data_IF_383609404879
#
_entry.id   IF_383609404879
#
_cell.length_a   1.000
_cell.length_b   1.000
_cell.length_c   1.000
_cell.angle_alpha   90.00
_cell.angle_beta   90.00
_cell.angle_gamma   90.00
#
_symmetry.space_group_name_H-M   'P 1'
#
loop_
_entity.id
_entity.type
_entity.pdbx_description
1 polymer ?
#
# COMPACT_ATOMS: atom_id res chain seq x y z
N UNK A 1 -13.88 14.72 -2.53
CA UNK A 1 -15.26 14.50 -2.57
C UNK A 1 -15.36 14.29 -0.94
N UNK A 2 -16.56 15.20 -0.24
CA UNK A 2 -16.85 15.19 1.24
C UNK A 2 -17.58 13.54 1.50
N UNK A 3 -16.46 12.78 2.47
CA UNK A 3 -17.00 11.61 2.70
C UNK A 3 -17.93 11.74 3.42
N UNK A 4 -18.53 12.45 4.26
CA UNK A 4 -20.07 12.69 4.75
C UNK A 4 -20.95 12.56 3.97
N UNK A 5 -20.68 12.49 2.41
CA UNK A 5 -21.70 12.94 1.37
C UNK A 5 -21.45 11.39 0.74
N UNK A 6 -20.76 10.62 1.11
CA UNK A 6 -20.92 9.47 0.28
C UNK A 6 -22.18 8.46 0.45
N UNK A 7 -22.42 7.54 -0.85
CA UNK A 7 -24.20 7.36 -0.34
C UNK A 7 -24.26 5.56 0.06
N UNK A 8 -22.71 5.29 0.32
CA UNK A 8 -22.36 3.81 0.85
C UNK A 8 -21.46 3.94 1.79
N UNK A 9 -21.71 4.89 2.82
CA UNK A 9 -21.20 5.36 4.26
C UNK A 9 -22.42 6.04 5.15
N UNK A 10 -23.04 4.55 5.63
CA UNK A 10 -23.61 4.99 6.98
C UNK A 10 -23.22 5.76 8.15
N UNK A 11 -24.20 6.46 8.71
CA UNK A 11 -23.95 7.21 10.03
C UNK A 11 -23.23 6.53 11.11
N UNK A 12 -24.05 5.58 10.82
CA UNK A 12 -24.22 5.10 11.91
C UNK A 12 -24.03 2.70 11.69
N UNK A 13 -23.09 2.55 11.17
CA UNK A 13 -22.85 1.12 10.69
C UNK A 13 -22.51 0.63 12.10
N UNK A 14 -22.99 -0.68 12.17
CA UNK A 14 -22.20 -1.72 13.05
C UNK A 14 -20.84 -2.24 12.43
N UNK A 15 -20.04 -2.56 13.45
CA UNK A 15 -18.88 -3.06 13.07
C UNK A 15 -19.11 -4.94 12.95
N UNK A 16 -19.56 -5.35 12.53
CA UNK A 16 -20.16 -6.71 12.62
C UNK A 16 -19.10 -7.27 11.21
N UNK A 17 -18.47 -8.42 10.85
CA UNK A 17 -18.65 -8.23 9.73
C UNK A 17 -19.47 -8.79 8.88
N UNK A 18 -20.71 -9.38 9.14
CA UNK A 18 -21.59 -9.74 8.44
C UNK A 18 -22.36 -8.49 7.68
N UNK A 19 -22.56 -7.44 8.71
CA UNK A 19 -23.12 -6.37 8.22
C UNK A 19 -22.27 -5.26 6.75
N UNK A 20 -20.86 -5.02 7.39
CA UNK A 20 -19.84 -5.16 6.26
C UNK A 20 -20.23 -5.75 5.16
N UNK A 21 -19.89 -7.01 5.23
CA UNK A 21 -20.21 -7.96 3.87
C UNK A 21 -21.25 -7.31 2.73
N UNK A 22 -22.82 -7.78 3.41
CA UNK A 22 -23.90 -7.38 3.05
C UNK A 22 -24.27 -6.09 2.57
N UNK A 23 -23.57 -4.47 3.47
CA UNK A 23 -23.32 -3.62 2.70
C UNK A 23 -22.68 -3.35 1.15
N UNK A 24 -21.69 -4.44 1.23
CA UNK A 24 -20.69 -3.97 0.24
C UNK A 24 -21.10 -4.50 -0.91
N UNK A 25 -21.76 -6.18 -0.68
CA UNK A 25 -22.32 -7.00 -1.96
C UNK A 25 -23.33 -6.00 -2.23
N UNK A 26 -24.26 -5.21 -1.19
CA UNK A 26 -25.38 -4.20 -1.73
C UNK A 26 -24.99 -3.13 -2.97
N UNK A 27 -23.90 -2.35 -2.05
CA UNK A 27 -23.14 -1.32 -3.11
C UNK A 27 -22.62 -1.83 -4.49
N UNK A 28 -22.32 -3.13 -4.55
CA UNK A 28 -21.48 -3.39 -5.90
C UNK A 28 -22.57 -3.57 -6.79
N UNK A 29 -23.82 -4.57 -6.32
CA UNK A 29 -25.06 -4.66 -6.94
C UNK A 29 -25.86 -3.31 -7.70
N UNK A 30 -26.21 -1.96 -6.59
CA UNK A 30 -26.45 -0.63 -7.12
C UNK A 30 -25.29 -0.58 -8.21
N UNK A 31 -23.85 -0.66 -7.62
CA UNK A 31 -22.88 0.43 -8.83
C UNK A 31 -23.19 -0.67 -10.40
N UNK A 32 -23.58 -1.95 -10.86
CA UNK A 32 -24.09 -2.43 -11.74
C UNK A 32 -25.62 -2.00 -12.01
N UNK A 33 -26.37 -2.26 -11.74
CA UNK A 33 -27.63 -1.93 -11.81
C UNK A 33 -27.29 0.03 -12.32
N UNK A 34 -27.01 0.49 -11.70
CA UNK A 34 -27.00 2.38 -12.26
C UNK A 34 -25.73 2.77 -13.36
N UNK A 35 -24.59 1.54 -13.77
CA UNK A 35 -23.99 2.39 -14.58
C UNK A 35 -23.80 0.81 -15.68
N UNK A 36 -25.01 0.88 -16.96
CA UNK A 36 -24.74 -0.17 -18.24
C UNK A 36 -24.23 -0.16 -18.75
N UNK A 37 -22.45 0.62 -19.01
CA UNK A 37 -21.21 0.05 -19.56
C UNK A 37 -20.49 -0.60 -18.21
N UNK A 38 -20.09 -0.09 -16.89
CA UNK A 38 -19.74 -0.93 -15.64
C UNK A 38 -20.32 -2.64 -15.92
N UNK A 39 -21.88 -2.70 -16.27
CA UNK A 39 -22.44 -3.74 -15.88
C UNK A 39 -21.86 -4.72 -17.37
N UNK A 40 -22.30 -4.30 -18.32
CA UNK A 40 -21.80 -4.73 -19.67
C UNK A 40 -19.93 -5.27 -19.52
N UNK A 41 -18.83 -4.64 -19.15
CA UNK A 41 -18.01 -4.92 -19.07
C UNK A 41 -17.47 -5.62 -17.69
N UNK A 42 -18.33 -5.76 -16.73
CA UNK A 42 -18.04 -6.76 -15.74
C UNK A 42 -18.61 -7.98 -16.26
N UNK A 43 -20.11 -8.55 -16.95
CA UNK A 43 -20.42 -9.48 -17.52
C UNK A 43 -19.67 -10.43 -18.62
N UNK A 44 -18.75 -8.95 -19.53
CA UNK A 44 -18.23 -9.80 -20.94
C UNK A 44 -16.75 -9.94 -20.33
N UNK A 45 -16.44 -10.01 -18.44
CA UNK A 45 -15.19 -10.27 -18.03
C UNK A 45 -15.42 -12.11 -17.39
N UNK A 46 -16.72 -11.99 -17.04
CA UNK A 46 -16.61 -13.11 -16.07
C UNK A 46 -17.14 -14.12 -17.23
N UNK A 47 -18.13 -14.16 -18.13
CA UNK A 47 -18.83 -15.19 -19.23
C UNK A 47 -17.77 -15.54 -20.18
N UNK A 48 -18.15 -16.40 -20.91
CA UNK A 48 -17.55 -17.15 -22.09
C UNK A 48 -17.82 -15.74 -22.99
N UNK A 49 -16.92 -15.71 -24.20
CA UNK A 49 -17.54 -15.29 -25.64
C UNK A 49 -18.65 -15.22 -26.32
N UNK A 50 -19.33 -16.61 -26.02
CA UNK A 50 -20.33 -17.17 -26.71
C UNK A 50 -21.84 -16.82 -25.87
N UNK A 51 -21.82 -17.23 -24.70
CA UNK A 51 -22.49 -16.40 -23.98
C UNK A 51 -22.73 -15.00 -23.84
N UNK A 52 -21.61 -14.32 -23.53
CA UNK A 52 -21.60 -13.33 -23.89
C UNK A 52 -22.69 -12.41 -24.83
N UNK A 53 -22.03 -12.92 -26.44
CA UNK A 53 -22.74 -12.73 -27.47
C UNK A 53 -24.49 -13.33 -27.61
N UNK A 54 -24.67 -13.84 -26.58
CA UNK A 54 -26.38 -14.37 -26.78
C UNK A 54 -26.93 -13.67 -25.84
N UNK A 55 -26.26 -13.28 -24.24
CA UNK A 55 -27.00 -12.13 -23.54
C UNK A 55 -27.23 -10.62 -24.44
N UNK A 56 -26.35 -10.27 -25.39
CA UNK A 56 -26.47 -9.23 -25.78
C UNK A 56 -26.44 -8.46 -27.22
N UNK A 57 -25.97 -9.54 -28.00
CA UNK A 57 -26.33 -9.46 -29.58
C UNK A 57 -27.47 -9.49 -30.11
N UNK A 58 -28.41 -10.31 -29.24
CA UNK A 58 -29.96 -10.05 -29.94
C UNK A 58 -30.87 -9.86 -28.63
N UNK A 59 -31.96 -8.27 -29.22
CA UNK A 59 -33.02 -7.81 -27.73
C UNK A 59 -34.37 -9.05 -28.35
N UNK A 60 -35.11 -9.14 -26.98
CA UNK A 60 -36.18 -10.07 -27.20
C UNK A 60 -37.01 -8.87 -26.34
N UNK A 61 -38.13 -8.29 -26.57
CA UNK A 61 -38.91 -7.55 -25.70
C UNK A 61 -39.24 -7.76 -24.95
N UNK A 62 -39.09 -9.24 -24.07
CA UNK A 62 -39.46 -9.79 -22.93
C UNK A 62 -38.05 -9.87 -22.60
N UNK A 63 -37.29 -9.83 -22.90
CA UNK A 63 -35.47 -9.84 -21.59
C UNK A 63 -35.56 -9.24 -21.08
N UNK A 64 -35.74 -9.17 -19.64
CA UNK A 64 -34.87 -8.41 -18.37
C UNK A 64 -33.61 -8.81 -17.95
N UNK A 65 -32.77 -8.25 -17.36
CA UNK A 65 -31.83 -9.02 -16.31
C UNK A 65 -32.48 -8.33 -15.05
N UNK A 66 -32.31 -9.35 -14.18
CA UNK A 66 -32.37 -9.53 -12.33
C UNK A 66 -30.98 -9.18 -11.28
N UNK A 67 -30.74 -8.14 -10.32
CA UNK A 67 -29.69 -8.51 -9.50
C UNK A 67 -30.47 -8.35 -8.59
N UNK A 68 -29.99 -9.61 -7.61
CA UNK A 68 -30.94 -9.75 -6.47
C UNK A 68 -29.89 -10.15 -5.21
N UNK A 69 -30.45 -10.01 -3.83
CA UNK A 69 -29.30 -10.17 -2.67
C UNK A 69 -29.91 -11.13 -2.13
N UNK A 70 -29.64 -11.74 -0.95
CA UNK A 70 -29.60 -12.48 -0.26
C UNK A 70 -30.87 -13.64 -0.75
N UNK A 71 -30.69 -14.47 -2.14
CA UNK A 71 -31.35 -15.34 -2.23
C UNK A 71 -31.53 -16.29 -2.00
N UNK A 72 -32.41 -16.82 -1.41
CA UNK A 72 -32.56 -18.40 -1.11
C UNK A 72 -32.44 -19.51 -2.13
N UNK A 73 -31.33 -19.85 -2.46
CA UNK A 73 -30.93 -20.71 -3.59
C UNK A 73 -31.93 -22.23 -3.60
N UNK A 74 -32.22 -22.77 -2.38
CA UNK A 74 -33.05 -23.84 -2.10
C UNK A 74 -34.70 -23.13 -2.89
N UNK A 75 -35.13 -22.40 -2.79
CA UNK A 75 -35.86 -21.74 -2.97
C UNK A 75 -36.42 -21.42 -4.41
N UNK A 76 -35.33 -21.17 -5.22
CA UNK A 76 -35.21 -20.33 -6.74
C UNK A 76 -35.65 -21.77 -7.84
N UNK A 77 -36.88 -21.52 -8.11
CA UNK A 77 -37.60 -21.71 -9.42
C UNK A 77 -36.06 -21.88 -10.50
N UNK A 78 -34.98 -23.04 -10.26
CA UNK A 78 -34.36 -23.36 -11.05
C UNK A 78 -35.10 -24.21 -12.94
N UNK A 79 -35.95 -24.57 -12.96
CA UNK A 79 -37.05 -24.39 -14.45
C UNK A 79 -36.55 -23.26 -15.44
N UNK A 80 -35.59 -23.90 -16.17
CA UNK A 80 -35.71 -22.69 -17.52
C UNK A 80 -34.03 -22.36 -17.39
N UNK A 81 -33.11 -22.60 -16.26
CA UNK A 81 -31.58 -22.08 -16.25
C UNK A 81 -31.06 -23.21 -16.91
N UNK A 82 -30.15 -23.16 -17.81
CA UNK A 82 -29.45 -23.47 -19.05
C UNK A 82 -27.68 -23.78 -18.36
N UNK A 83 -27.25 -22.83 -17.62
CA UNK A 83 -26.20 -22.70 -17.11
C UNK A 83 -26.02 -21.49 -15.75
N UNK A 84 -24.73 -21.68 -14.99
CA UNK A 84 -24.25 -20.95 -13.58
C UNK A 84 -23.00 -20.55 -13.89
N UNK A 85 -22.53 -19.60 -13.73
CA UNK A 85 -21.61 -18.83 -13.05
C UNK A 85 -21.31 -18.79 -12.00
N UNK A 86 -20.64 -19.50 -11.10
CA UNK A 86 -19.97 -19.51 -9.73
C UNK A 86 -18.72 -18.42 -10.32
N UNK A 87 -19.46 -17.27 -9.27
CA UNK A 87 -18.22 -16.41 -8.87
C UNK A 87 -17.54 -16.15 -7.57
N UNK A 88 -16.48 -16.32 -7.54
CA UNK A 88 -15.95 -15.88 -6.10
C UNK A 88 -15.13 -14.63 -6.46
N UNK A 89 -15.61 -14.04 -5.81
CA UNK A 89 -15.24 -12.09 -5.47
C UNK A 89 -14.71 -12.09 -4.02
N UNK A 90 -13.36 -12.77 -3.59
CA UNK A 90 -12.69 -12.17 -2.72
C UNK A 90 -11.30 -11.33 -2.93
N UNK A 91 -10.76 -10.91 -1.86
CA UNK A 91 -9.18 -10.04 -2.14
C UNK A 91 -7.99 -10.91 -2.74
N UNK A 92 -8.06 -12.41 -2.95
CA UNK A 92 -7.22 -13.29 -3.23
C UNK A 92 -7.68 -12.98 -5.14
N UNK A 93 -6.47 -12.89 -5.57
CA UNK A 93 -6.47 -12.45 -7.00
C UNK A 93 -6.16 -14.16 -7.47
N UNK A 94 -5.73 -14.72 -7.21
CA UNK A 94 -5.12 -16.21 -7.67
C UNK A 94 -5.96 -17.45 -6.94
N UNK A 95 -6.96 -17.16 -6.57
CA UNK A 95 -8.31 -18.49 -5.74
C UNK A 95 -7.76 -19.52 -6.65
N UNK A 96 -7.45 -20.50 -6.21
CA UNK A 96 -7.83 -21.42 -7.71
C UNK A 96 -8.69 -22.04 -7.31
N UNK A 97 -9.63 -22.37 -8.30
CA UNK A 97 -10.87 -22.62 -8.69
C UNK A 97 -11.18 -24.40 -9.53
N UNK A 98 -10.20 -24.34 -9.97
CA UNK A 98 -9.95 -26.27 -10.84
C UNK A 98 -10.51 -27.20 -9.51
N UNK A 99 -10.97 -27.24 -8.38
CA UNK A 99 -11.44 -28.54 -8.12
C UNK A 99 -12.72 -28.11 -7.58
N UNK A 100 -13.21 -26.80 -7.93
CA UNK A 100 -14.36 -26.25 -7.39
C UNK A 100 -15.30 -27.50 -7.44
N UNK A 101 -15.35 -28.00 -9.21
CA UNK A 101 -16.73 -28.73 -9.47
C UNK A 101 -16.16 -30.43 -8.45
N UNK A 102 -15.22 -30.70 -7.92
CA UNK A 102 -15.37 -31.68 -7.21
C UNK A 102 -15.38 -31.74 -5.76
N UNK A 103 -15.65 -30.89 -5.27
CA UNK A 103 -16.07 -30.43 -4.04
C UNK A 103 -17.99 -31.10 -3.53
N UNK A 104 -18.01 -31.39 -2.39
CA UNK A 104 -19.22 -32.40 -1.74
C UNK A 104 -20.18 -31.01 -1.52
N UNK A 105 -21.43 -31.09 -1.65
CA UNK A 105 -22.48 -30.33 -0.87
C UNK A 105 -21.88 -30.64 0.99
N UNK A 106 -21.80 -29.54 1.31
CA UNK A 106 -22.14 -29.75 3.92
C UNK A 106 -23.07 -30.17 3.67
N UNK A 107 -23.30 -30.63 4.78
CA UNK A 107 -24.08 -30.96 5.61
C UNK A 107 -25.27 -29.83 5.56
N UNK A 108 -26.95 -30.17 4.73
CA UNK A 108 -27.40 -29.55 4.34
C UNK A 108 -27.50 -28.39 5.42
N UNK A 109 -27.86 -27.54 4.85
CA UNK A 109 -27.84 -26.01 5.83
C UNK A 109 -29.32 -26.00 4.94
N UNK A 110 -30.49 -25.50 5.83
CA UNK A 110 -32.15 -25.58 5.33
C UNK A 110 -32.05 -24.53 4.99
N UNK A 111 -30.70 -22.98 4.98
CA UNK A 111 -31.03 -22.02 4.08
C UNK A 111 -29.49 -21.57 3.24
N UNK A 112 -29.86 -21.71 2.02
CA UNK A 112 -28.77 -20.75 1.14
C UNK A 112 -28.67 -20.06 0.54
N UNK A 113 -27.95 -18.63 1.39
CA UNK A 113 -28.30 -16.96 0.56
C UNK A 113 -27.00 -16.81 0.21
N UNK A 114 -27.38 -16.21 -1.33
CA UNK A 114 -26.30 -15.58 -1.96
C UNK A 114 -26.04 -14.14 -1.84
N UNK A 115 -24.60 -13.84 -1.99
CA UNK A 115 -24.21 -12.02 -1.71
C UNK A 115 -25.03 -11.50 -2.76
N UNK A 116 -24.72 -12.06 -4.42
CA UNK A 116 -25.20 -11.45 -5.31
C UNK A 116 -25.62 -12.37 -6.29
N UNK A 117 -26.78 -12.29 -6.66
CA UNK A 117 -27.30 -13.45 -7.96
C UNK A 117 -27.66 -11.81 -8.93
N UNK A 118 -27.53 -12.58 -10.54
CA UNK A 118 -27.77 -11.70 -11.90
C UNK A 118 -28.45 -12.83 -12.30
N UNK A 119 -29.23 -12.74 -12.58
CA UNK A 119 -30.12 -13.41 -13.69
C UNK A 119 -30.11 -12.72 -15.20
N UNK A 120 -30.13 -13.05 -16.19
CA UNK A 120 -30.07 -13.20 -17.24
C UNK A 120 -30.51 -14.22 -18.66
N UNK A 121 -31.88 -13.61 -19.16
CA UNK A 121 -32.58 -14.97 -19.60
C UNK A 121 -32.51 -16.30 -19.35
N UNK A 122 -31.50 -17.42 -19.48
CA UNK A 122 -31.23 -18.40 -19.12
C UNK A 122 -29.91 -18.86 -18.48
N UNK A 123 -29.41 -18.29 -18.11
CA UNK A 123 -27.75 -17.69 -17.34
C UNK A 123 -27.95 -16.97 -16.09
N UNK A 124 -28.10 -17.97 -15.09
CA UNK A 124 -27.61 -17.11 -13.84
C UNK A 124 -26.00 -17.02 -13.33
N UNK A 125 -25.55 -16.11 -12.64
CA UNK A 125 -24.27 -15.26 -11.87
C UNK A 125 -24.25 -15.47 -10.68
N UNK A 126 -23.81 -16.28 -9.72
CA UNK A 126 -24.15 -16.24 -8.43
C UNK A 126 -22.95 -15.76 -7.91
N UNK A 127 -22.49 -14.91 -7.10
CA UNK A 127 -21.44 -14.29 -6.76
C UNK A 127 -21.18 -14.26 -5.20
N UNK A 128 -20.40 -14.92 -4.82
CA UNK A 128 -19.84 -15.03 -3.30
C UNK A 128 -18.89 -13.73 -3.23
N UNK A 129 -18.90 -12.89 -2.35
CA UNK A 129 -18.39 -12.07 -1.86
C UNK A 129 -17.88 -12.09 -0.77
N UNK A 130 -16.08 -12.03 -0.30
CA UNK A 130 -15.72 -11.86 0.73
C UNK A 130 -14.39 -10.71 0.30
N UNK A 131 -14.60 -9.99 1.93
CA UNK A 131 -13.63 -8.62 1.62
C UNK A 131 -12.23 -9.13 2.15
N UNK A 132 -11.94 -10.29 2.34
CA UNK A 132 -10.55 -10.56 2.61
C UNK A 132 -9.95 -11.76 1.77
N UNK A 133 -8.99 -12.69 2.11
CA UNK A 133 -8.46 -13.63 1.21
C UNK A 133 -8.51 -14.79 1.79
N UNK A 134 -10.38 -14.91 2.04
CA UNK A 134 -10.75 -16.07 2.27
C UNK A 134 -11.47 -17.10 1.48
N UNK A 135 -11.45 -18.48 1.61
CA UNK A 135 -11.35 -19.53 0.49
C UNK A 135 -12.81 -19.50 0.45
N UNK A 136 -13.71 -18.86 -0.11
CA UNK A 136 -15.49 -18.83 0.03
C UNK A 136 -15.65 -20.41 -0.84
N UNK A 137 -14.70 -21.63 -1.55
CA UNK A 137 -15.47 -22.14 -2.59
C UNK A 137 -16.38 -23.17 -1.88
N UNK A 138 -16.12 -23.63 -1.09
CA UNK A 138 -16.96 -24.36 -0.44
C UNK A 138 -18.83 -23.26 -0.04
N UNK A 139 -18.66 -22.71 0.49
CA UNK A 139 -20.11 -21.65 0.42
C UNK A 139 -20.75 -21.14 -1.04
N UNK A 140 -19.58 -21.18 -1.72
CA UNK A 140 -20.29 -20.65 -2.89
C UNK A 140 -20.93 -22.08 -3.33
N UNK A 141 -19.90 -22.85 -3.10
CA UNK A 141 -20.71 -24.10 -3.64
C UNK A 141 -21.76 -25.12 -3.49
N UNK A 142 -22.21 -24.76 -2.38
CA UNK A 142 -23.47 -25.21 -1.23
C UNK A 142 -24.19 -24.41 -1.55
N UNK A 143 -24.33 -22.73 -2.18
CA UNK A 143 -25.39 -21.82 -2.85
C UNK A 143 -25.61 -22.72 -4.28
N UNK A 144 -24.34 -23.13 -4.84
CA UNK A 144 -24.75 -23.65 -6.97
C UNK A 144 -25.60 -25.44 -5.97
N UNK A 145 -25.62 -25.83 -5.61
CA UNK A 145 -25.76 -27.39 -4.98
C UNK A 145 -27.21 -27.56 -5.10
N UNK A 146 -28.31 -26.98 -4.88
CA UNK A 146 -29.66 -27.06 -4.80
C UNK A 146 -30.04 -26.65 -6.35
N UNK A 147 -29.32 -25.58 -6.92
CA UNK A 147 -29.87 -25.39 -8.73
C UNK A 147 -29.48 -26.85 -9.55
N UNK A 148 -27.96 -27.60 -8.87
CA UNK A 148 -27.86 -28.99 -9.75
C UNK A 148 -28.91 -30.15 -9.15
N UNK A 149 -29.16 -30.08 -8.34
CA UNK A 149 -30.47 -31.10 -7.96
C UNK A 149 -31.66 -31.18 -8.55
N UNK A 150 -31.75 -30.42 -9.16
CA UNK A 150 -33.08 -30.47 -9.76
C UNK A 150 -33.11 -31.54 -11.09
N UNK A 151 -32.41 -32.77 -11.38
CA UNK A 151 -32.67 -33.12 -12.23
C UNK A 151 -32.88 -32.33 -13.92
N UNK A 152 -32.13 -31.61 -14.36
CA UNK A 152 -31.88 -30.65 -15.54
C UNK A 152 -30.23 -30.82 -15.61
N UNK A 153 -29.91 -31.15 -17.00
CA UNK A 153 -28.53 -30.80 -17.26
C UNK A 153 -28.18 -29.18 -17.34
N UNK A 154 -27.61 -28.39 -16.08
CA UNK A 154 -26.88 -27.54 -16.06
C UNK A 154 -25.46 -27.55 -15.96
N UNK A 155 -25.47 -26.48 -16.74
CA UNK A 155 -23.72 -26.25 -17.00
C UNK A 155 -23.33 -25.24 -15.93
N UNK A 156 -22.32 -25.78 -15.19
CA UNK A 156 -21.70 -24.87 -13.55
C UNK A 156 -20.01 -24.15 -14.35
N UNK A 157 -19.99 -23.04 -14.18
CA UNK A 157 -18.67 -22.26 -14.75
C UNK A 157 -18.13 -21.95 -13.13
N UNK A 158 -16.60 -22.50 -12.84
CA UNK A 158 -16.66 -21.66 -11.68
C UNK A 158 -15.73 -20.53 -12.24
N UNK A 159 -15.44 -19.25 -11.65
CA UNK A 159 -14.90 -18.33 -11.43
C UNK A 159 -13.93 -17.37 -11.15
N UNK A 160 -12.95 -16.97 -11.14
CA UNK A 160 -12.25 -16.26 -9.63
C UNK A 160 -12.04 -15.05 -10.12
N UNK A 161 -13.13 -13.82 -9.91
CA UNK A 161 -13.34 -12.91 -10.50
C UNK A 161 -13.28 -11.47 -9.16
N UNK A 162 -11.80 -11.76 -8.31
CA UNK A 162 -11.43 -11.01 -7.31
C UNK A 162 -11.93 -9.44 -7.35
N UNK A 163 -11.89 -8.68 -5.99
CA UNK A 163 -12.18 -7.57 -6.04
C UNK A 163 -10.90 -6.82 -6.65
N UNK A 164 -10.02 -7.00 -6.99
CA UNK A 164 -9.11 -6.20 -7.53
C UNK A 164 -9.75 -6.31 -8.67
N UNK A 165 -10.02 -7.61 -10.21
CA UNK A 165 -10.38 -7.29 -10.89
C UNK A 165 -11.28 -6.37 -10.91
N UNK A 166 -12.38 -6.19 -10.02
CA UNK A 166 -13.68 -5.51 -9.82
C UNK A 166 -13.03 -4.44 -10.43
N UNK A 167 -12.67 -3.95 -9.03
CA UNK A 167 -11.54 -2.67 -9.19
C UNK A 167 -10.83 -2.14 -10.12
N UNK A 168 -10.34 -2.73 -11.06
CA UNK A 168 -9.32 -2.24 -12.45
C UNK A 168 -10.63 -1.93 -13.28
N UNK A 169 -11.83 -3.00 -13.66
CA UNK A 169 -12.93 -2.47 -14.50
C UNK A 169 -13.79 -1.22 -14.05
N UNK A 170 -14.10 -0.86 -12.56
CA UNK A 170 -14.69 0.58 -12.23
C UNK A 170 -13.49 1.50 -12.54
N UNK A 171 -12.85 1.82 -12.29
CA UNK A 171 -11.80 2.81 -12.43
C UNK A 171 -11.59 2.75 -14.02
N UNK A 172 -11.58 1.91 -14.77
CA UNK A 172 -11.57 2.27 -16.32
C UNK A 172 -13.03 2.92 -17.09
N UNK A 173 -14.03 2.67 -16.32
CA UNK A 173 -15.36 3.56 -16.55
C UNK A 173 -15.33 4.02 -16.49
N UNK A 174 -15.03 4.60 -15.03
CA UNK A 174 -14.99 6.11 -13.96
C UNK A 174 -14.31 6.78 -14.91
N UNK A 175 -12.84 6.53 -15.41
CA UNK A 175 -12.27 7.18 -16.39
C UNK A 175 -12.08 7.56 -17.65
N UNK A 176 -13.54 6.53 -18.43
CA UNK A 176 -13.87 6.99 -19.88
C UNK A 176 -15.01 7.76 -19.61
N UNK A 177 -15.95 7.59 -18.57
CA UNK A 177 -16.89 8.72 -18.63
C UNK A 177 -16.13 9.71 -18.04
N UNK A 178 -15.21 9.97 -17.33
CA UNK A 178 -14.35 11.42 -16.90
C UNK A 178 -13.85 11.85 -18.16
N UNK A 179 -13.57 11.09 -19.39
CA UNK A 179 -12.99 11.82 -20.34
C UNK A 179 -14.11 12.14 -21.58
N UNK A 180 -15.34 11.65 -21.27
CA UNK A 180 -16.96 12.07 -21.71
C UNK A 180 -17.09 13.62 -21.34
N UNK A 181 -16.38 13.63 -20.02
CA UNK A 181 -17.23 15.14 -19.12
C UNK A 181 -18.46 14.77 -18.10
N UNK A 182 -18.86 13.09 -18.57
CA UNK A 182 -20.18 12.58 -17.50
C UNK A 182 -19.20 12.09 -15.84
N UNK A 183 -20.19 11.66 -15.21
CA UNK A 183 -19.61 11.57 -14.20
C UNK A 183 -21.02 10.27 -13.47
N UNK A 184 -20.77 9.33 -13.10
CA UNK A 184 -20.98 8.43 -11.88
C UNK A 184 -20.85 8.18 -10.65
N UNK A 185 -21.64 8.91 -10.35
CA UNK A 185 -21.84 9.35 -8.36
C UNK A 185 -21.67 7.62 -7.87
N UNK A 186 -22.74 6.67 -8.25
CA UNK A 186 -22.16 5.47 -7.74
C UNK A 186 -21.35 4.73 -7.61
N UNK A 187 -20.23 5.13 -8.90
CA UNK A 187 -19.53 4.20 -8.97
C UNK A 187 -18.37 5.27 -8.65
N UNK A 188 -18.23 5.87 -8.27
CA UNK A 188 -17.22 7.57 -7.79
C UNK A 188 -17.64 6.95 -6.33
N UNK A 189 -18.45 7.06 -5.80
CA UNK A 189 -18.50 6.66 -3.96
C UNK A 189 -18.37 5.60 -4.02
N UNK A 190 -18.66 4.47 -4.99
CA UNK A 190 -17.58 3.31 -4.44
C UNK A 190 -16.39 2.49 -4.40
N UNK A 191 -15.68 3.54 -5.40
CA UNK A 191 -14.62 3.48 -5.54
C UNK A 191 -13.79 4.34 -4.26
N UNK A 192 -14.42 5.64 -3.95
CA UNK A 192 -13.89 6.62 -3.08
C UNK A 192 -14.25 5.63 -1.53
N UNK A 193 -15.09 5.20 -1.59
CA UNK A 193 -15.41 4.05 0.11
C UNK A 193 -14.37 2.92 -0.18
N UNK A 194 -13.52 2.15 -1.33
CA UNK A 194 -12.95 1.29 -1.47
C UNK A 194 -11.54 1.75 -0.92
N UNK A 195 -11.11 2.81 -1.57
CA UNK A 195 -9.83 3.78 -1.38
C UNK A 195 -9.79 3.60 -0.06
N UNK A 196 -10.77 3.75 1.24
CA UNK A 196 -10.52 4.29 2.31
C UNK A 196 -10.56 2.87 3.04
N UNK A 197 -11.27 1.85 2.92
CA UNK A 197 -11.51 0.98 3.85
C UNK A 197 -10.51 -0.41 3.29
N UNK A 198 -10.06 -0.43 1.90
CA UNK A 198 -9.72 -1.36 1.36
C UNK A 198 -8.63 -1.31 0.36
N UNK A 199 -7.86 -0.62 0.81
CA UNK A 199 -6.98 0.38 -0.39
C UNK A 199 -6.04 -1.17 -1.12
N UNK A 200 -6.01 -2.04 -0.53
CA UNK A 200 -5.12 -3.44 -0.90
C UNK A 200 -5.96 -4.36 -2.22
N UNK A 201 -7.15 -3.73 -2.35
CA UNK A 201 -8.20 -4.10 -3.94
C UNK A 201 -7.70 -3.65 -5.04
N UNK A 202 -6.92 -2.26 -4.80
CA UNK A 202 -6.49 -1.44 -5.91
C UNK A 202 -4.95 -1.93 -6.32
N UNK A 203 -4.97 -2.49 -7.38
CA UNK A 203 -3.60 -2.35 -8.25
C UNK A 203 -2.74 -1.13 -8.21
N UNK A 204 -1.47 -1.74 -7.71
CA UNK A 204 -0.52 -0.55 -7.37
C UNK A 204 -0.30 -0.49 -8.81
N UNK A 205 -0.69 0.62 -10.41
CA UNK A 205 -0.01 0.78 -11.20
C UNK A 205 1.38 0.77 -10.87
N UNK A 206 1.92 0.31 -12.24
CA UNK A 206 3.53 0.53 -12.42
C UNK A 206 3.87 2.01 -12.50
N UNK A 207 5.29 2.48 -11.79
CA UNK A 207 5.30 3.56 -11.49
C UNK A 207 5.25 4.64 -12.98
N UNK A 208 5.65 4.05 -14.15
CA UNK A 208 4.93 4.85 -15.55
C UNK A 208 3.95 5.40 -15.67
N UNK A 209 2.95 4.57 -14.84
CA UNK A 209 1.33 5.19 -14.98
C UNK A 209 0.45 5.91 -13.47
N UNK A 210 1.70 5.99 -12.66
CA UNK A 210 1.60 6.74 -11.60
C UNK A 210 1.45 8.38 -11.43
N UNK A 211 0.68 8.72 -10.88
CA UNK A 211 0.77 10.85 -11.80
C UNK A 211 2.23 10.95 -11.04
N UNK A 212 2.61 12.32 -11.44
CA UNK A 212 3.73 13.40 -10.91
C UNK A 212 3.50 13.42 -9.71
N UNK A 213 4.29 13.69 -8.70
CA UNK A 213 4.79 13.95 -7.46
C UNK A 213 3.46 15.23 -6.98
N UNK A 214 4.01 15.88 -7.75
CA UNK A 214 2.96 17.63 -8.18
C UNK A 214 1.42 17.31 -7.85
N UNK A 215 1.18 16.20 -8.62
CA UNK A 215 -0.15 15.52 -7.85
C UNK A 215 -0.53 14.57 -6.85
N UNK A 216 -0.51 15.24 -5.61
CA UNK A 216 -0.24 14.55 -4.54
C UNK A 216 -1.96 14.95 -3.56
N UNK A 217 -2.81 13.63 -3.63
CA UNK A 217 -3.86 13.45 -3.41
C UNK A 217 -2.90 11.76 -2.18
N UNK A 218 -4.00 11.67 -1.11
CA UNK A 218 -4.66 10.82 -0.51
C UNK A 218 -3.95 9.44 -1.32
N UNK A 219 -5.15 9.13 -2.47
CA UNK A 219 -5.04 8.30 -3.39
C UNK A 219 -3.80 8.24 -4.00
N UNK A 220 -2.80 9.05 -4.58
CA UNK A 220 -1.86 8.68 -5.05
C UNK A 220 -0.55 8.50 -4.65
N UNK A 221 -0.77 9.26 -3.31
CA UNK A 221 0.19 8.80 -1.91
C UNK A 221 0.16 7.69 -1.85
N UNK A 222 -0.90 6.86 -1.26
CA UNK A 222 -0.87 5.35 -1.44
C UNK A 222 -0.79 4.32 -2.04
N UNK A 223 -1.27 5.04 -3.50
CA UNK A 223 -0.43 4.19 -4.66
C UNK A 223 0.64 3.64 -4.94
N UNK A 224 1.48 4.97 -4.99
CA UNK A 224 2.87 4.89 -4.41
C UNK A 224 3.62 4.50 -3.82
N UNK A 225 3.39 3.97 -2.77
CA UNK A 225 4.05 3.63 -1.28
C UNK A 225 3.46 2.19 -1.55
N UNK A 226 2.28 2.14 -2.01
CA UNK A 226 1.70 0.36 -2.37
C UNK A 226 2.88 -0.19 -3.50
N UNK A 227 2.99 0.12 -4.79
CA UNK A 227 3.42 -0.17 -5.45
C UNK A 227 5.84 -0.19 -5.04
N UNK A 228 5.75 1.06 -4.14
CA UNK A 228 6.76 0.38 -3.81
C UNK A 228 7.05 -0.48 -2.80
N UNK A 229 6.24 -0.88 -2.06
CA UNK A 229 6.31 -1.79 -0.98
C UNK A 229 6.31 -3.19 -1.34
N UNK A 230 5.76 -3.34 -3.37
CA UNK A 230 5.64 -4.63 -3.83
C UNK A 230 6.64 -4.78 -4.60
N UNK A 231 7.54 -3.66 -4.75
CA UNK A 231 9.10 -3.87 -5.82
C UNK A 231 9.92 -4.29 -4.82
N UNK A 232 10.06 -3.96 -3.50
CA UNK A 232 11.19 -3.94 -2.61
C UNK A 232 11.09 -5.46 -1.68
N UNK A 233 9.36 -6.13 -1.87
CA UNK A 233 8.97 -7.36 -1.74
C UNK A 233 9.26 -8.20 -2.76
N UNK A 234 9.94 -7.96 -3.65
CA UNK A 234 10.27 -8.94 -4.97
C UNK A 234 11.96 -8.65 -5.20
N UNK A 235 12.61 -7.76 -3.86
CA UNK A 235 14.18 -7.25 -4.22
C UNK A 235 14.45 -8.84 -2.98
N UNK A 236 16.09 -8.72 -2.73
CA UNK A 236 16.48 -10.18 -1.66
C UNK A 236 16.36 -9.17 -0.42
N UNK A 237 16.03 -7.87 -0.56
CA UNK A 237 15.59 -7.20 0.95
C UNK A 237 14.28 -7.30 1.54
N UNK A 238 14.10 -7.41 3.05
CA UNK A 238 13.50 -7.57 3.89
C UNK A 238 12.80 -5.84 4.27
N UNK A 239 11.45 -5.91 3.80
CA UNK A 239 10.77 -4.77 4.57
C UNK A 239 10.41 -4.71 6.29
N UNK A 240 11.00 -3.81 6.83
CA UNK A 240 10.63 -3.97 8.36
C UNK A 240 9.37 -3.22 8.38
N UNK A 241 8.28 -4.08 8.77
CA UNK A 241 7.39 -3.47 9.17
C UNK A 241 6.85 -3.39 10.46
N UNK A 242 7.31 -1.51 10.85
CA UNK A 242 6.98 -0.64 11.42
C UNK A 242 5.58 -0.08 10.97
N UNK A 243 4.48 0.06 12.41
CA UNK A 243 2.71 0.65 12.26
C UNK A 243 2.67 1.48 11.26
N UNK A 244 3.51 2.25 10.76
CA UNK A 244 3.27 3.18 10.35
C UNK A 244 4.30 3.89 9.24
N UNK A 245 5.49 3.05 8.96
CA UNK A 245 7.15 3.47 7.85
C UNK A 245 7.29 2.29 7.26
N UNK A 246 7.60 2.55 5.76
CA UNK A 246 8.03 1.65 4.84
C UNK A 246 9.71 1.92 5.41
N UNK A 247 10.43 0.75 5.81
CA UNK A 247 11.81 0.30 6.16
C UNK A 247 12.35 -0.84 5.33
N UNK A 248 13.76 -0.47 4.92
CA UNK A 248 14.50 -1.71 3.92
C UNK A 248 14.97 -2.23 5.28
N UNK A 249 15.10 -3.17 5.58
CA UNK A 249 15.82 -4.04 6.54
C UNK A 249 17.66 -4.09 6.41
N UNK A 250 18.34 -3.46 7.05
CA UNK A 250 19.92 -3.66 6.41
C UNK A 250 20.82 -3.95 7.48
N UNK A 251 21.91 -4.71 7.57
CA UNK A 251 23.03 -5.12 8.24
C UNK A 251 24.37 -4.84 8.10
N UNK A 252 24.52 -3.42 7.55
CA UNK A 252 26.08 -3.17 7.83
C UNK A 252 26.75 -2.70 8.88
N UNK A 253 26.10 -2.56 10.00
CA UNK A 253 26.00 -3.19 11.71
C UNK A 253 26.73 -1.26 12.06
N UNK A 254 27.07 -0.37 10.70
CA UNK A 254 27.03 0.81 11.46
C UNK A 254 25.66 1.68 10.83
N UNK A 255 24.63 1.27 10.46
CA UNK A 255 23.48 1.35 10.14
C UNK A 255 22.27 0.08 10.35
N UNK A 256 21.05 -0.46 10.04
CA UNK A 256 20.20 -0.69 10.13
C UNK A 256 19.12 -0.64 9.28
N UNK A 257 18.62 0.62 8.80
CA UNK A 257 17.56 0.78 7.71
C UNK A 257 17.55 1.79 6.56
N UNK A 258 17.23 1.48 5.72
CA UNK A 258 17.43 2.82 4.81
C UNK A 258 16.03 3.14 4.53
N UNK A 259 15.09 4.06 4.73
CA UNK A 259 13.90 4.41 5.08
C UNK A 259 13.59 5.43 3.61
N UNK A 260 12.66 4.69 2.78
CA UNK A 260 12.69 5.57 1.58
C UNK A 260 11.39 6.86 1.64
N UNK A 261 11.22 7.68 0.84
CA UNK A 261 9.88 8.39 0.85
C UNK A 261 10.21 9.37 -0.39
N UNK A 262 8.97 9.73 -0.93
CA UNK A 262 8.42 10.84 -2.36
C UNK A 262 9.24 12.29 -1.40
N UNK A 263 9.60 12.58 -2.22
CA UNK A 263 9.99 14.35 -2.10
C UNK A 263 9.95 15.09 -3.64
N UNK A 264 9.44 16.39 -3.62
CA UNK A 264 9.40 16.88 -4.92
C UNK A 264 10.85 18.30 -4.67
N UNK A 265 11.76 18.68 -5.10
CA UNK A 265 12.96 19.72 -5.52
C UNK A 265 13.23 19.53 -6.62
N UNK A 266 13.41 21.08 -6.02
CA UNK A 266 13.48 21.74 -7.61
C UNK A 266 12.60 21.84 -9.30
N UNK A 267 11.77 21.05 -8.91
CA UNK A 267 10.60 20.92 -9.85
C UNK A 267 10.88 19.68 -10.30
N UNK A 268 11.56 18.79 -10.23
CA UNK A 268 11.79 17.56 -10.30
C UNK A 268 11.36 16.52 -9.36
N UNK A 269 10.99 15.32 -9.83
CA UNK A 269 10.40 14.24 -8.55
C UNK A 269 11.54 13.21 -7.58
N UNK A 270 11.44 12.97 -7.11
CA UNK A 270 12.53 11.72 -6.39
C UNK A 270 12.08 11.16 -5.46
N UNK A 271 12.68 10.02 -5.47
CA UNK A 271 12.72 9.18 -4.75
C UNK A 271 14.00 8.98 -3.44
N UNK A 272 13.90 9.59 -2.47
CA UNK A 272 14.73 9.63 -1.81
C UNK A 272 14.59 8.63 -0.46
N UNK A 273 16.18 7.80 -0.40
CA UNK A 273 16.46 7.02 0.13
C UNK A 273 17.38 7.31 1.58
N UNK A 274 16.59 7.03 2.33
CA UNK A 274 17.69 7.95 3.67
C UNK A 274 18.30 6.71 4.42
N UNK A 275 19.25 6.88 5.03
CA UNK A 275 20.45 6.11 5.75
C UNK A 275 20.79 6.74 7.02
N UNK A 276 20.75 6.45 8.26
CA UNK A 276 21.27 6.91 9.41
C UNK A 276 22.43 6.34 9.69
N UNK A 277 24.05 6.55 9.47
CA UNK A 277 25.05 5.90 10.31
C UNK A 277 24.69 6.54 11.45
N UNK A 278 25.33 5.51 12.51
CA UNK A 278 26.16 5.87 13.62
C UNK A 278 24.72 6.60 14.33
N UNK A 279 23.32 5.83 14.08
CA UNK A 279 22.23 5.89 14.71
C UNK A 279 22.27 5.68 16.35
N UNK A 280 23.00 4.56 16.31
CA UNK A 280 23.22 4.60 18.10
C UNK A 280 24.64 4.35 17.94
N UNK A 281 24.86 4.32 19.29
CA UNK A 281 26.44 4.37 19.99
C UNK A 281 27.15 3.58 19.28
N UNK A 282 26.96 2.08 19.46
CA UNK A 282 27.29 1.27 19.33
C UNK A 282 27.87 0.70 17.61
N UNK A 283 26.80 1.28 17.03
CA UNK A 283 26.76 1.74 15.38
C UNK A 283 28.19 3.10 14.97
N UNK A 284 28.05 3.97 15.77
CA UNK A 284 29.23 5.09 16.13
C UNK A 284 30.24 4.59 15.92
N UNK A 285 30.52 3.40 16.81
CA UNK A 285 32.04 2.80 16.93
C UNK A 285 32.55 2.40 15.76
N UNK A 286 31.59 2.01 14.80
CA UNK A 286 32.29 1.09 13.59
C UNK A 286 32.43 2.71 12.57
N UNK A 287 32.18 4.07 12.64
CA UNK A 287 32.09 4.91 11.78
C UNK A 287 33.56 5.45 12.55
N UNK A 288 33.55 5.52 14.14
CA UNK A 288 34.24 6.82 14.17
C UNK A 288 35.75 6.30 14.65
N UNK A 289 35.77 4.64 14.32
CA UNK A 289 37.40 3.98 14.13
C UNK A 289 37.61 4.17 13.17
N UNK A 290 37.49 4.45 11.74
CA UNK A 290 37.66 4.91 10.70
C UNK A 290 38.26 6.45 10.27
N UNK A 291 38.54 6.96 8.91
CA UNK A 291 38.68 8.09 8.49
C UNK A 291 37.53 8.42 8.21
N UNK A 292 37.10 9.97 8.22
CA UNK A 292 35.56 10.12 8.00
C UNK A 292 35.38 11.31 7.02
N UNK A 293 36.46 10.60 5.70
CA UNK A 293 36.16 11.04 4.30
C UNK A 293 35.19 10.69 3.90
N UNK A 294 34.52 9.45 4.05
CA UNK A 294 33.39 9.59 3.67
C UNK A 294 31.97 10.48 3.72
N UNK A 295 31.80 11.23 4.39
CA UNK A 295 30.90 12.28 4.62
C UNK A 295 31.43 13.52 4.18
N UNK A 296 32.48 13.51 3.29
CA UNK A 296 32.73 14.49 1.94
C UNK A 296 31.81 14.40 0.35
N UNK A 297 31.61 13.03 0.65
CA UNK A 297 31.18 12.47 -0.11
C UNK A 297 29.70 13.19 -0.82
N UNK A 298 29.80 13.54 -2.39
CA UNK A 298 28.39 14.28 -2.98
C UNK A 298 27.72 13.68 -3.97
N UNK A 299 27.92 12.23 -3.94
CA UNK A 299 27.57 11.06 -4.85
C UNK A 299 27.95 9.78 -4.87
N UNK A 300 26.95 8.86 -5.51
CA UNK A 300 26.86 7.57 -5.31
C UNK A 300 26.46 6.71 -6.27
N UNK A 301 27.05 6.11 -6.78
CA UNK A 301 27.29 5.19 -7.88
C UNK A 301 26.36 3.94 -7.65
N UNK A 302 25.29 3.84 -8.42
CA UNK A 302 24.51 2.82 -7.87
C UNK A 302 24.20 1.72 -9.75
N UNK A 303 24.85 0.83 -9.79
CA UNK A 303 24.76 0.31 -10.71
C UNK A 303 26.07 1.01 -11.91
N UNK A 304 25.19 1.37 -12.74
CA UNK A 304 25.92 2.28 -14.02
C UNK A 304 25.89 3.88 -13.40
N UNK A 305 25.14 4.23 -12.89
CA UNK A 305 24.42 5.30 -12.39
C UNK A 305 24.45 6.01 -11.51
N UNK A 306 25.28 7.68 -11.56
CA UNK A 306 26.05 8.61 -10.67
C UNK A 306 24.56 9.25 -10.02
N UNK A 307 24.10 8.99 -8.82
CA UNK A 307 23.09 10.08 -8.17
C UNK A 307 23.89 10.74 -7.21
N UNK A 308 22.93 12.14 -7.08
CA UNK A 308 23.63 12.86 -5.37
C UNK A 308 22.87 11.71 -4.56
N UNK A 309 24.20 12.84 -3.58
CA UNK A 309 24.01 12.36 -2.22
C UNK A 309 23.98 13.66 -1.55
N UNK A 310 23.07 13.89 -0.52
CA UNK A 310 23.00 14.79 0.85
C UNK A 310 23.73 14.11 1.92
N UNK A 311 24.56 14.69 2.70
CA UNK A 311 25.26 14.06 4.07
C UNK A 311 25.16 15.17 4.74
N UNK A 312 24.13 15.57 6.19
CA UNK A 312 24.07 16.01 7.39
C UNK A 312 24.34 15.24 8.43
N UNK A 313 25.20 15.74 9.41
CA UNK A 313 25.45 15.35 10.83
C UNK A 313 23.90 15.05 11.26
N UNK A 314 24.00 14.15 12.12
CA UNK A 314 22.71 13.97 12.65
C UNK A 314 23.12 13.99 14.15
N UNK A 315 21.84 14.22 15.18
CA UNK A 315 22.35 13.87 16.70
C UNK A 315 20.78 13.33 17.01
N UNK A 316 21.36 11.84 17.70
CA UNK A 316 19.79 11.50 18.02
C UNK A 316 19.85 11.27 19.84
N UNK A 317 18.63 11.75 20.03
CA UNK A 317 18.38 12.07 21.63
C UNK A 317 17.29 10.88 21.48
N UNK A 318 17.29 9.91 22.70
CA UNK A 318 17.24 8.54 23.66
C UNK A 318 16.51 8.89 24.78
N UNK A 319 15.57 8.17 25.37
CA UNK A 319 15.24 8.07 26.43
C UNK A 319 14.50 6.67 26.65
N UNK A 320 16.06 5.59 28.14
CA UNK A 320 15.19 3.82 27.77
C UNK A 320 15.48 2.94 26.59
N UNK A 321 16.20 3.97 25.68
CA UNK A 321 16.44 2.89 24.54
C UNK A 321 15.55 3.63 23.53
N UNK A 322 14.43 4.17 23.69
CA UNK A 322 13.53 4.90 22.83
C UNK A 322 13.77 6.11 22.46
N UNK A 323 13.41 6.51 20.61
CA UNK A 323 13.90 7.46 20.26
C UNK A 323 12.69 8.69 21.23
N UNK A 324 13.62 10.15 20.94
CA UNK A 324 12.53 11.09 21.70
C UNK A 324 12.37 12.16 20.99
N UNK A 325 13.95 12.62 20.29
CA UNK A 325 13.63 13.98 19.04
C UNK A 325 15.07 13.55 18.96
N UNK A 326 15.78 14.23 17.21
CA UNK A 326 16.96 14.28 16.57
C UNK A 326 17.50 16.20 16.43
N UNK A 327 18.14 16.35 15.98
CA UNK A 327 19.18 17.36 15.41
C UNK A 327 19.97 17.25 14.18
N UNK A 328 19.77 17.83 13.13
CA UNK A 328 20.27 17.42 11.61
C UNK A 328 20.92 18.88 11.67
N UNK A 329 21.55 19.22 10.56
CA UNK A 329 22.67 20.17 10.43
C UNK A 329 23.78 20.06 9.43
N UNK A 330 23.62 20.41 8.77
CA UNK A 330 25.09 20.67 7.56
C UNK A 330 26.27 21.57 8.29
N UNK A 331 27.31 21.82 7.94
CA UNK A 331 28.77 22.62 7.89
C UNK A 331 28.32 24.18 8.07
N UNK A 332 27.12 24.68 7.33
CA UNK A 332 26.52 25.75 7.12
C UNK A 332 26.43 26.13 8.64
N UNK A 333 25.43 25.58 9.93
CA UNK A 333 25.74 25.56 11.24
C UNK A 333 26.54 25.56 12.16
N UNK A 334 27.98 25.43 11.85
CA UNK A 334 29.09 24.75 12.70
C UNK A 334 29.56 26.31 13.06
N UNK A 335 29.97 26.38 14.35
CA UNK A 335 31.16 27.04 14.71
C UNK A 335 32.90 26.27 14.45
N UNK A 336 32.93 25.10 15.21
CA UNK A 336 33.75 23.98 15.36
C UNK A 336 33.08 22.71 15.15
N UNK A 337 33.82 21.21 14.59
CA UNK A 337 33.68 20.22 14.08
C UNK A 337 32.84 19.34 15.74
N UNK A 338 31.28 19.44 15.42
CA UNK A 338 30.95 18.78 16.07
C UNK A 338 31.24 17.01 16.22
N UNK A 339 30.64 16.51 14.82
CA UNK A 339 30.76 14.97 14.69
C UNK A 339 32.27 14.69 14.70
N UNK A 340 33.64 14.68 15.39
CA UNK A 340 34.51 14.53 15.51
C UNK A 340 34.72 12.91 16.24
N UNK A 341 35.76 12.06 15.99
CA UNK A 341 36.02 10.46 16.84
C UNK A 341 36.46 11.07 18.32
N UNK A 342 37.06 11.86 18.70
CA UNK A 342 37.10 12.61 19.98
C UNK A 342 35.62 12.78 20.60
N UNK A 343 34.67 13.57 19.79
CA UNK A 343 33.98 14.22 20.64
C UNK A 343 32.62 12.68 21.05
N UNK A 344 32.96 11.78 19.78
CA UNK A 344 31.99 10.71 19.48
C UNK A 344 32.41 10.01 20.90
N UNK A 345 33.37 9.71 21.10
CA UNK A 345 33.87 8.95 22.55
C UNK A 345 33.39 9.05 23.76
N UNK A 346 33.89 10.81 23.82
CA UNK A 346 33.89 11.43 25.61
C UNK A 346 32.99 11.93 25.53
N UNK A 347 31.71 12.40 24.30
CA UNK A 347 30.25 12.80 24.27
C UNK A 347 28.92 12.33 24.13
N UNK A 348 29.27 10.95 23.23
CA UNK A 348 28.00 10.37 23.53
C UNK A 348 28.02 9.06 24.36
N UNK A 349 26.49 9.18 24.26
CA UNK A 349 26.31 8.23 25.46
C UNK A 349 25.35 8.82 26.45
N UNK A 350 25.28 8.25 27.61
CA UNK A 350 23.67 9.39 28.54
C UNK A 350 24.72 10.43 29.49
N UNK A 351 23.53 11.32 29.42
CA UNK A 351 24.11 12.45 30.04
C UNK A 351 22.73 12.41 30.92
N UNK A 352 23.11 12.92 32.81
CA UNK A 352 22.22 13.16 33.47
C UNK A 352 21.67 14.23 33.77
N UNK A 353 20.32 14.70 34.80
CA UNK A 353 19.95 15.86 34.62
C UNK A 353 21.02 16.98 35.11
N UNK A 354 21.62 16.50 35.95
CA UNK A 354 23.00 17.58 36.35
C UNK A 354 23.87 17.85 35.76
N UNK A 355 24.03 17.60 34.75
CA UNK A 355 25.24 17.41 33.69
C UNK A 355 24.15 18.09 32.16
N UNK A 356 23.11 18.42 32.15
CA UNK A 356 22.09 18.50 30.75
C UNK A 356 22.84 20.43 30.51
N UNK A 357 23.42 21.13 31.81
CA UNK A 357 23.82 22.33 31.72
C UNK A 357 25.47 22.07 30.77
N UNK A 358 25.99 21.21 30.77
CA UNK A 358 27.52 21.07 30.27
C UNK A 358 26.76 20.83 29.23
N UNK A 359 26.04 19.80 29.08
CA UNK A 359 25.57 19.70 27.20
C UNK A 359 25.23 20.37 26.33
N UNK A 360 24.39 21.29 26.68
CA UNK A 360 24.14 22.55 26.47
C UNK A 360 24.87 23.35 25.64
N UNK A 361 25.90 23.37 27.07
CA UNK A 361 27.68 24.57 26.60
C UNK A 361 28.02 23.59 25.75
N UNK A 362 28.16 22.73 25.67
CA UNK A 362 28.91 21.63 23.87
C UNK A 362 28.13 21.97 23.62
N UNK A 363 27.12 22.51 22.98
CA UNK A 363 26.11 22.02 21.71
C UNK A 363 26.43 23.73 21.24
N UNK A 364 25.87 24.80 22.44
CA UNK A 364 25.85 26.34 22.24
C UNK A 364 27.91 26.72 21.31
N UNK A 365 28.76 25.66 22.25
CA UNK A 365 30.51 25.94 22.00
C UNK A 365 30.67 25.62 20.28
N UNK A 366 29.97 24.47 19.94
CA UNK A 366 30.17 24.21 18.68
C UNK A 366 28.98 24.47 17.28
N UNK A 367 27.88 25.22 17.75
CA UNK A 367 26.76 25.14 16.97
C UNK A 367 26.42 27.04 16.92
N UNK A 368 26.17 27.45 15.70
CA UNK A 368 25.79 28.77 15.54
C UNK A 368 24.67 29.62 16.51
N UNK A 369 24.54 30.58 17.52
CA UNK A 369 23.14 30.90 17.85
C UNK A 369 22.09 30.96 16.87
N UNK A 370 22.49 31.43 15.76
CA UNK A 370 21.08 31.74 15.25
C UNK A 370 20.70 30.81 14.64
N UNK A 371 21.38 29.02 14.60
CA UNK A 371 20.76 28.21 14.54
C UNK A 371 19.97 27.29 15.55
N UNK A 372 19.62 28.10 16.44
CA UNK A 372 18.81 27.90 17.56
C UNK A 372 18.47 26.56 17.47
N UNK A 373 19.64 25.63 17.62
CA UNK A 373 19.59 24.01 18.02
C UNK A 373 18.35 23.73 19.14
N UNK A 374 17.99 24.53 20.15
CA UNK A 374 17.25 23.96 21.09
C UNK A 374 15.84 23.87 20.98
N UNK A 375 15.61 24.91 19.79
CA UNK A 375 14.05 25.03 19.28
C UNK A 375 13.89 23.53 18.32
N UNK A 376 14.79 23.31 17.21
CA UNK A 376 15.48 22.97 16.12
C UNK A 376 14.71 21.21 16.73
N UNK A 377 15.40 20.79 17.78
CA UNK A 377 15.00 19.65 18.79
C UNK A 377 14.09 19.41 19.63
N UNK A 378 13.41 20.60 19.69
CA UNK A 378 12.45 20.72 21.35
C UNK A 378 13.12 20.41 22.41
N UNK A 379 14.44 21.34 22.73
CA UNK A 379 14.89 20.29 23.84
C UNK A 379 14.05 20.45 25.27
N UNK A 380 13.92 21.71 25.32
CA UNK A 380 12.81 21.69 26.27
C UNK A 380 11.33 20.93 26.62
N UNK A 381 10.84 21.25 25.40
CA UNK A 381 9.90 20.25 25.34
C UNK A 381 9.86 18.54 25.92
N UNK A 382 11.05 18.57 25.32
CA UNK A 382 11.50 16.60 25.21
C UNK A 382 12.27 17.04 26.62
N UNK A 383 12.99 17.58 27.02
CA UNK A 383 13.78 17.56 28.58
C UNK A 383 13.44 17.94 29.54
N UNK A 384 13.68 18.87 29.58
CA UNK A 384 13.84 20.19 30.72
C UNK A 384 12.43 20.07 31.52
N UNK A 385 11.24 20.02 30.39
CA UNK A 385 9.84 20.44 30.95
C UNK A 385 9.37 19.17 31.10
N UNK A 386 9.61 18.23 31.55
CA UNK A 386 9.23 16.86 31.67
C UNK A 386 10.18 16.36 33.11
N UNK A 387 9.56 15.12 33.22
CA UNK A 387 10.25 14.28 34.62
C UNK A 387 11.17 13.52 34.32
N UNK A 388 11.87 12.77 32.70
CA UNK A 388 13.13 12.09 32.33
C UNK A 388 14.36 12.63 33.47
N UNK A 389 14.85 11.87 33.76
CA UNK A 389 16.04 11.96 34.70
C UNK A 389 17.43 11.85 33.60
N UNK A 390 17.59 11.74 32.62
CA UNK A 390 18.37 11.64 31.98
C UNK A 390 18.24 11.69 30.55
N UNK A 391 19.31 11.30 29.76
CA UNK A 391 18.48 11.53 28.40
C UNK A 391 20.43 10.64 27.41
N UNK A 392 20.15 9.70 26.33
CA UNK A 392 21.38 9.23 25.96
C UNK A 392 21.40 10.20 24.08
N UNK A 393 22.54 10.25 24.06
CA UNK A 393 23.31 10.81 22.69
C UNK A 393 23.62 9.66 22.04
N UNK A 394 23.49 9.89 20.07
CA UNK A 394 24.04 9.15 19.04
C UNK A 394 24.76 10.31 18.50
N UNK A 395 26.32 10.97 18.29
CA UNK A 395 26.21 11.63 17.62
C UNK A 395 26.39 10.43 15.54
N UNK A 396 26.08 10.98 14.97
CA UNK A 396 26.03 9.82 13.78
C UNK A 396 25.43 10.89 11.91
N UNK A 397 25.17 10.55 11.62
CA UNK A 397 24.89 11.41 10.45
C UNK A 397 23.66 11.02 9.39
N UNK A 398 22.69 11.99 8.91
CA UNK A 398 22.16 11.43 7.76
C UNK A 398 22.36 11.62 6.92
N UNK A 399 21.85 10.65 5.71
CA UNK A 399 22.69 10.48 4.72
C UNK A 399 21.39 9.97 3.78
N UNK A 400 20.83 10.64 2.30
CA UNK A 400 20.04 11.17 1.14
C UNK A 400 20.31 11.08 0.33
N UNK A 401 19.93 9.47 -0.52
CA UNK A 401 20.33 9.49 -1.67
C UNK A 401 19.30 9.89 -2.91
N UNK A 402 19.32 10.74 -3.72
CA UNK A 402 18.35 11.43 -4.80
C UNK A 402 18.62 10.63 -6.34
N UNK A 403 17.22 9.18 -5.82
CA UNK A 403 16.81 8.77 -6.82
C UNK A 403 16.16 9.51 -8.13
N UNK A 404 16.50 10.37 -9.18
CA UNK A 404 15.11 10.73 -9.95
C UNK A 404 13.61 10.07 -9.77
N UNK A 405 12.94 9.95 -9.66
CA UNK A 405 11.25 9.42 -9.73
C UNK A 405 11.29 8.62 -11.21
N UNK A 406 11.17 9.31 -12.12
CA UNK A 406 11.78 8.97 -13.72
C UNK A 406 12.68 7.68 -13.71
N UNK A 407 13.63 7.15 -12.91
CA UNK A 407 14.07 6.19 -13.17
C UNK A 407 13.31 4.90 -12.73
N UNK A 408 12.76 5.10 -11.73
CA UNK A 408 11.65 4.20 -11.83
C UNK A 408 10.51 3.76 -12.58
N UNK A 409 10.02 5.24 -12.83
CA UNK A 409 8.99 4.98 -14.02
C UNK A 409 9.86 4.17 -15.25
N UNK A 410 10.80 4.22 -15.60
CA UNK A 410 11.98 3.76 -16.78
C UNK A 410 11.94 2.10 -16.49
N UNK A 411 12.11 1.43 -15.60
CA UNK A 411 11.80 0.54 -14.85
C UNK A 411 10.71 -0.29 -14.82
N UNK A 412 10.18 0.48 -14.07
CA UNK A 412 8.66 -0.05 -13.60
C UNK A 412 7.56 0.35 -14.65
N UNK A 413 7.20 -0.58 -15.69
CA UNK A 413 6.08 -0.26 -16.95
C UNK A 413 5.25 -1.73 -17.13
N UNK A 414 5.39 -2.77 -16.55
CA UNK A 414 4.88 -3.66 -16.52
C UNK A 414 4.39 -3.82 -14.99
N UNK A 415 2.66 -4.58 -14.89
CA UNK A 415 2.32 -4.40 -13.68
C UNK A 415 2.27 -6.13 -12.89
N UNK A 416 2.70 -7.06 -13.71
CA UNK A 416 3.13 -8.13 -13.45
C UNK A 416 4.46 -8.66 -13.23
N UNK A 417 5.68 -7.83 -13.90
CA UNK A 417 7.01 -7.65 -13.92
C UNK A 417 7.48 -6.53 -12.91
N UNK A 418 8.65 -7.24 -12.00
CA UNK A 418 9.37 -6.48 -10.88
C UNK A 418 10.64 -6.75 -11.23
N UNK A 419 11.18 -7.33 -11.58
CA UNK A 419 12.32 -7.97 -11.98
C UNK A 419 13.58 -6.89 -12.19
N UNK A 420 13.48 -6.03 -13.11
CA UNK A 420 14.00 -4.58 -13.58
C UNK A 420 13.94 -4.16 -11.93
N UNK A 421 12.81 -3.43 -11.52
CA UNK A 421 12.68 -2.10 -10.31
C UNK A 421 13.18 -2.79 -8.91
N UNK A 422 12.85 -4.01 -9.02
CA UNK A 422 13.18 -4.52 -7.57
C UNK A 422 14.84 -5.22 -7.63
N UNK A 423 15.75 -5.76 -8.81
CA UNK A 423 17.11 -5.76 -8.86
C UNK A 423 17.95 -4.11 -8.39
N UNK A 424 17.25 -3.40 -9.16
CA UNK A 424 17.35 -1.52 -8.96
C UNK A 424 17.43 -1.09 -7.63
N UNK A 425 16.64 -1.91 -6.77
CA UNK A 425 16.71 -1.39 -5.24
C UNK A 425 18.23 -2.75 -4.49
N UNK A 426 17.74 -3.68 -5.22
CA UNK A 426 19.61 -4.65 -4.83
C UNK A 426 20.92 -3.95 -4.54
N UNK A 427 20.76 -3.33 -6.37
CA UNK A 427 21.88 -2.34 -6.69
C UNK A 427 22.08 -1.19 -5.30
N UNK A 428 21.29 -0.33 -4.97
CA UNK A 428 20.52 0.72 -4.57
C UNK A 428 21.70 0.32 -2.75
N UNK A 429 21.10 -0.80 -2.00
CA UNK A 429 21.34 -1.31 -1.00
C UNK A 429 22.72 -1.62 -1.12
N UNK A 430 23.63 -2.49 -1.96
CA UNK A 430 24.75 -2.72 -2.30
C UNK A 430 25.62 -1.47 -2.31
N UNK A 431 25.41 -0.44 -3.10
CA UNK A 431 25.80 1.01 -3.20
C UNK A 431 26.01 1.35 -1.84
N UNK A 432 25.09 1.35 -0.48
CA UNK A 432 24.97 1.88 0.46
C UNK A 432 26.24 0.98 0.97
N UNK A 433 26.27 -0.11 0.84
CA UNK A 433 27.29 -1.12 1.75
C UNK A 433 28.75 -0.35 2.29
N UNK A 434 28.64 -0.33 0.53
CA UNK A 434 30.04 0.84 0.49
C UNK A 434 30.57 1.97 0.30
N UNK A 435 29.46 2.71 1.14
CA UNK A 435 29.46 4.05 1.60
C UNK A 435 30.53 4.56 2.31
N UNK A 436 30.99 3.60 3.47
CA UNK A 436 31.98 3.98 3.69
C UNK A 436 33.53 3.85 3.89
N UNK A 437 34.03 3.15 2.37
CA UNK A 437 34.96 2.40 1.66
C UNK A 437 35.52 3.57 0.71
#
# INVERSE_FOLDING_TARGET
>A
MNQHLNIFRYYNESNSSEFIENNLSRAFAICLENDPLFFSKYIQSIVDKDDYDYLFNHYEDSSAYYIDLQVNTNSLESSGLKKVYAVAMTADRDLNMSDFLSLKPSASKDINLTDVIITIKDIAIVIEVKRNKFDCKQQLFDQIAPLIGSGQQLSVVPVNFSWKHTMVLMEQVSNLMHLRGGKSSMLNDFIALAEIRYPYWFSSRPFNQLPPLSYSSQKSVHARNLRLKQIINHSTQKILDYSDRMAIGINFGWASEIIPFFQQHLEEDYIVFTIWPGNTKDQGYRIYDKPLNWAEKKSLMVGDKVFELDLEYHIKFCHFNKFVTSLDFGDEQLLKPLNTAYNFYNKSGKWHRKDWHEFELLLDEHLKPEFNWREKCGFDKHFINTDRNYFTVSLGFMVDLYVPYKVFQDLDTDLDNYLLPSGFIDQLVDAYSNLLD
#
